data_IF_633377562107
#
_entry.id   IF_633377562107
#
_cell.length_a   1.000
_cell.length_b   1.000
_cell.length_c   1.000
_cell.angle_alpha   90.00
_cell.angle_beta   90.00
_cell.angle_gamma   90.00
#
_symmetry.space_group_name_H-M   'P 1'
#
loop_
_entity.id
_entity.type
_entity.pdbx_description
1 polymer ?
#
# COMPACT_ATOMS: atom_id res chain seq x y z
N UNK A 1 -15.53 22.75 -11.84
CA UNK A 1 -14.13 21.26 -11.73
C UNK A 1 -15.40 20.05 -11.00
N UNK A 2 -15.95 19.66 -11.82
CA UNK A 2 -17.75 19.21 -11.29
C UNK A 2 -17.86 17.74 -12.58
N UNK A 3 -17.29 18.47 -13.64
CA UNK A 3 -17.49 17.12 -14.97
C UNK A 3 -17.00 15.76 -15.36
N UNK A 4 -15.84 15.85 -14.39
CA UNK A 4 -15.11 14.68 -14.31
C UNK A 4 -15.72 13.69 -13.26
N UNK A 5 -16.56 14.24 -12.23
CA UNK A 5 -17.05 13.08 -11.12
C UNK A 5 -18.25 12.00 -11.37
N UNK A 6 -19.02 13.14 -11.97
CA UNK A 6 -20.32 12.79 -12.63
C UNK A 6 -20.16 11.72 -13.73
N UNK A 7 -19.03 11.89 -14.53
CA UNK A 7 -18.45 10.65 -15.61
C UNK A 7 -18.13 9.13 -14.89
N UNK A 8 -17.64 9.22 -13.82
CA UNK A 8 -17.01 8.24 -13.41
C UNK A 8 -18.14 7.29 -12.50
N UNK A 9 -18.90 7.94 -12.03
CA UNK A 9 -20.06 7.66 -11.48
C UNK A 9 -21.22 7.39 -12.37
N UNK A 10 -21.57 7.88 -13.54
CA UNK A 10 -22.26 7.38 -14.66
C UNK A 10 -21.70 6.08 -15.34
N UNK A 11 -19.93 5.92 -15.24
CA UNK A 11 -19.33 4.42 -16.05
C UNK A 11 -19.70 3.85 -14.75
N UNK A 12 -19.37 3.85 -14.06
CA UNK A 12 -19.72 2.84 -12.80
C UNK A 12 -21.09 2.04 -12.88
N UNK A 13 -22.56 3.33 -12.76
CA UNK A 13 -23.56 2.75 -12.98
C UNK A 13 -23.85 1.65 -14.57
N UNK A 14 -23.07 2.16 -15.50
CA UNK A 14 -23.17 1.43 -16.72
C UNK A 14 -22.61 -0.28 -16.45
N UNK A 15 -21.82 -0.58 -15.88
CA UNK A 15 -20.95 -1.75 -15.77
C UNK A 15 -21.54 -2.62 -14.01
N UNK A 16 -22.54 -2.14 -13.37
CA UNK A 16 -23.20 -2.62 -12.64
C UNK A 16 -24.35 -4.13 -12.93
N UNK A 17 -24.75 -3.65 -14.64
CA UNK A 17 -25.30 -4.75 -15.04
C UNK A 17 -24.78 -6.21 -15.92
N UNK A 18 -23.38 -5.36 -15.62
CA UNK A 18 -22.10 -6.59 -16.29
C UNK A 18 -22.14 -7.57 -15.74
N UNK A 19 -21.82 -7.63 -14.45
CA UNK A 19 -20.83 -8.46 -14.03
C UNK A 19 -21.81 -8.73 -12.50
N UNK A 20 -22.27 -10.04 -12.44
CA UNK A 20 -23.26 -10.35 -11.34
C UNK A 20 -22.42 -10.55 -9.99
N UNK A 21 -22.83 -9.57 -8.82
CA UNK A 21 -21.92 -9.44 -7.88
C UNK A 21 -21.90 -10.65 -6.94
N UNK A 22 -20.97 -11.17 -6.61
CA UNK A 22 -21.10 -12.05 -5.19
C UNK A 22 -20.13 -11.71 -4.41
N UNK A 23 -20.71 -10.61 -3.15
CA UNK A 23 -20.11 -10.62 -2.11
C UNK A 23 -18.62 -9.55 -1.61
N UNK A 24 -17.61 -9.40 -3.05
CA UNK A 24 -16.55 -8.44 -2.36
C UNK A 24 -16.27 -7.51 -3.33
N UNK A 25 -16.42 -5.91 -3.36
CA UNK A 25 -16.40 -5.11 -4.15
C UNK A 25 -14.58 -4.96 -4.61
N UNK A 26 -13.48 -5.59 -3.87
CA UNK A 26 -12.23 -5.35 -4.46
C UNK A 26 -11.66 -5.09 -5.58
N UNK A 27 -12.41 -6.21 -6.55
CA UNK A 27 -12.16 -6.33 -7.67
C UNK A 27 -11.98 -5.17 -8.28
N UNK A 28 -13.85 -4.81 -8.70
CA UNK A 28 -13.82 -3.54 -9.36
C UNK A 28 -13.19 -2.63 -9.05
N UNK A 29 -13.02 -2.08 -7.45
CA UNK A 29 -12.11 -0.64 -7.10
C UNK A 29 -10.56 -0.84 -8.01
N UNK A 30 -9.72 -2.29 -7.84
CA UNK A 30 -8.60 -2.33 -8.59
C UNK A 30 -8.80 -2.20 -10.54
N UNK A 31 -9.62 -2.53 -11.06
CA UNK A 31 -9.87 -2.04 -12.22
C UNK A 31 -10.18 -0.43 -12.73
N UNK A 32 -10.86 0.34 -11.26
CA UNK A 32 -11.16 1.50 -11.28
C UNK A 32 -10.01 2.32 -10.87
N UNK A 33 -9.52 2.08 -10.25
CA UNK A 33 -7.92 2.51 -9.80
C UNK A 33 -6.95 2.72 -10.54
N UNK A 34 -6.78 1.75 -11.43
CA UNK A 34 -6.01 1.19 -12.83
C UNK A 34 -6.12 2.38 -14.12
N UNK A 35 -7.94 2.35 -14.37
CA UNK A 35 -8.06 3.33 -14.86
C UNK A 35 -7.93 4.38 -14.87
N UNK A 36 -8.64 4.97 -13.35
CA UNK A 36 -8.67 6.14 -13.38
C UNK A 36 -7.23 6.81 -13.37
N UNK A 37 -6.10 6.81 -12.67
CA UNK A 37 -4.81 6.66 -12.90
C UNK A 37 -4.21 7.35 -14.05
N UNK A 38 -4.49 6.14 -15.09
CA UNK A 38 -4.36 6.02 -16.57
C UNK A 38 -4.89 7.84 -17.57
N UNK A 39 -6.19 7.53 -16.41
CA UNK A 39 -6.71 8.65 -17.29
C UNK A 39 -6.78 10.02 -16.82
N UNK A 40 -6.97 10.17 -15.95
CA UNK A 40 -6.87 11.48 -14.96
C UNK A 40 -4.91 12.05 -14.79
N UNK A 41 -4.27 11.37 -14.44
CA UNK A 41 -3.05 11.94 -14.30
C UNK A 41 -1.89 11.29 -15.08
N UNK A 42 -2.80 10.70 -16.28
CA UNK A 42 -1.66 9.68 -17.61
C UNK A 42 -0.94 8.57 -16.32
N UNK A 43 -0.85 8.33 -15.59
CA UNK A 43 0.28 7.37 -14.50
C UNK A 43 -0.47 6.48 -14.88
N UNK A 44 0.56 5.33 -14.95
CA UNK A 44 0.94 3.98 -14.91
C UNK A 44 0.58 3.41 -13.71
N UNK A 45 -0.50 3.13 -13.45
CA UNK A 45 -0.86 2.52 -12.02
C UNK A 45 -1.28 0.40 -12.59
N UNK A 46 -0.39 -0.57 -11.93
CA UNK A 46 -1.40 -1.67 -12.02
C UNK A 46 -1.03 -1.92 -10.56
N UNK A 47 -2.44 -2.36 -10.28
CA UNK A 47 -3.14 -3.60 -9.08
C UNK A 47 -3.69 -4.70 -9.97
N UNK A 48 -2.53 -5.50 -9.27
CA UNK A 48 -3.58 -6.86 -10.15
C UNK A 48 -4.18 -7.95 -8.74
N UNK A 49 -5.24 -8.82 -9.20
CA UNK A 49 -5.86 -9.34 -8.15
C UNK A 49 -6.46 -7.98 -7.38
N UNK A 50 -7.09 -8.85 -5.95
CA UNK A 50 -8.01 -7.85 -4.88
C UNK A 50 -6.71 -7.74 -3.83
N UNK A 51 -6.86 -6.37 -3.64
CA UNK A 51 -6.50 -5.46 -2.43
C UNK A 51 -7.34 -5.24 -1.60
N UNK A 52 -6.99 -5.55 0.27
CA UNK A 52 -7.69 -5.42 1.27
C UNK A 52 -7.17 -4.08 1.50
N UNK A 53 -8.39 -2.82 1.84
CA UNK A 53 -7.99 -2.19 2.66
C UNK A 53 -8.62 -2.03 3.87
N UNK A 54 -7.96 -1.91 5.12
CA UNK A 54 -8.70 -1.66 6.41
C UNK A 54 -8.53 0.58 6.86
N UNK A 55 -9.31 0.67 6.79
CA UNK A 55 -9.44 2.49 7.19
C UNK A 55 -9.90 3.17 5.69
N UNK A 56 -9.38 4.45 5.49
CA UNK A 56 -9.43 5.76 4.60
C UNK A 56 -8.92 5.25 3.44
N UNK A 57 -9.41 5.13 2.22
CA UNK A 57 -8.64 5.30 0.88
C UNK A 57 -7.66 6.00 0.46
N UNK A 58 -8.11 7.42 1.02
CA UNK A 58 -7.80 8.17 1.14
C UNK A 58 -6.05 8.65 1.44
N UNK A 59 -5.62 8.25 2.33
CA UNK A 59 -4.66 7.66 3.19
C UNK A 59 -3.72 6.83 2.22
N UNK A 60 -4.05 6.11 1.38
CA UNK A 60 -2.87 5.38 0.25
C UNK A 60 -3.22 6.43 -0.40
N UNK A 61 -1.71 7.55 -0.70
CA UNK A 61 -0.95 8.18 -2.35
C UNK A 61 -0.56 7.27 -2.46
N UNK A 62 -0.65 7.12 -3.70
CA UNK A 62 0.09 6.95 -5.03
C UNK A 62 0.64 8.40 -5.62
N UNK A 63 1.66 8.87 -5.19
CA UNK A 63 2.89 9.96 -5.82
C UNK A 63 3.33 9.87 -7.06
N UNK A 64 3.47 8.35 -7.47
CA UNK A 64 4.66 8.54 -8.05
C UNK A 64 4.01 7.73 -9.32
N UNK A 65 4.67 7.18 -10.45
CA UNK A 65 4.48 6.59 -12.21
C UNK A 65 4.82 5.14 -11.81
N UNK A 66 4.50 4.47 -12.61
CA UNK A 66 4.76 3.03 -12.81
C UNK A 66 4.79 2.32 -11.54
N UNK A 67 3.57 2.38 -10.94
CA UNK A 67 3.29 1.57 -9.58
C UNK A 67 2.67 0.18 -10.15
N UNK A 68 3.43 -1.00 -9.19
CA UNK A 68 2.64 -2.08 -9.54
C UNK A 68 2.04 -2.72 -8.35
N UNK A 69 0.86 -3.05 -7.86
CA UNK A 69 0.63 -3.94 -6.48
C UNK A 69 -0.07 -5.25 -6.69
N UNK A 70 0.78 -6.20 -6.33
CA UNK A 70 0.13 -7.70 -6.31
C UNK A 70 -0.72 -7.97 -5.71
N UNK A 71 -1.87 -8.88 -6.04
CA UNK A 71 -2.65 -9.71 -5.13
C UNK A 71 -2.74 -9.96 -3.98
N UNK A 72 -3.81 -9.58 -2.96
CA UNK A 72 -4.27 -10.29 -1.63
C UNK A 72 -3.11 -9.37 -0.87
N UNK A 73 -2.46 -8.13 -0.71
CA UNK A 73 -1.83 -7.57 -0.10
C UNK A 73 -2.74 -6.87 0.62
N UNK A 74 -2.39 -6.57 1.87
CA UNK A 74 -3.45 -5.58 3.30
C UNK A 74 -2.66 -4.62 3.60
N UNK A 75 -3.46 -3.34 3.22
CA UNK A 75 -3.52 -1.95 3.71
C UNK A 75 -3.87 -1.62 5.24
N UNK A 76 -3.59 -1.41 6.02
CA UNK A 76 -4.05 -0.95 7.44
C UNK A 76 -4.48 0.49 7.52
N UNK A 77 -4.72 1.54 7.04
CA UNK A 77 -4.30 2.71 7.50
C UNK A 77 -5.49 3.80 8.41
N UNK A 78 -5.33 4.36 9.14
CA UNK A 78 -6.27 5.53 9.98
C UNK A 78 -5.79 7.11 9.39
N UNK A 79 -6.96 7.65 10.18
CA UNK A 79 -6.94 9.13 9.68
C UNK A 79 -5.73 9.61 10.39
N UNK A 80 -4.56 8.92 11.16
CA UNK A 80 -3.19 9.62 11.37
C UNK A 80 -2.33 9.17 10.91
N UNK A 81 -2.38 8.10 9.60
CA UNK A 81 -0.75 7.41 9.40
C UNK A 81 -1.55 7.47 7.96
N UNK A 82 -0.30 7.39 6.84
CA UNK A 82 -0.51 7.16 5.46
C UNK A 82 0.39 6.22 4.90
N UNK A 83 -0.02 5.62 3.89
CA UNK A 83 1.09 4.66 2.86
C UNK A 83 1.31 6.06 1.51
N UNK A 84 2.70 5.55 1.58
CA UNK A 84 2.91 6.95 0.25
C UNK A 84 3.79 6.08 -0.49
N UNK A 85 3.49 6.26 -2.03
CA UNK A 85 4.17 5.50 -2.76
C UNK A 85 5.11 6.03 -4.33
N UNK A 86 5.88 6.05 -4.19
CA UNK A 86 6.44 6.85 -4.93
C UNK A 86 6.84 6.28 -6.38
N UNK A 87 8.40 6.62 -7.25
CA UNK A 87 7.87 6.38 -8.68
C UNK A 87 8.60 5.38 -8.47
N UNK A 88 7.90 3.72 -10.04
CA UNK A 88 8.80 2.59 -9.92
C UNK A 88 8.52 1.78 -9.07
N UNK A 89 7.39 1.67 -8.04
CA UNK A 89 7.67 1.04 -6.64
C UNK A 89 6.76 -0.53 -7.41
N UNK A 90 7.69 -1.73 -7.04
CA UNK A 90 6.59 -2.84 -6.93
C UNK A 90 6.58 -3.22 -5.92
N UNK A 91 5.22 -3.33 -5.32
CA UNK A 91 4.55 -3.97 -3.96
C UNK A 91 4.21 -5.78 -4.86
N UNK A 92 4.57 -6.72 -4.25
CA UNK A 92 4.79 -7.97 -4.68
C UNK A 92 3.64 -8.45 -4.01
N UNK A 93 2.74 -9.98 -4.46
CA UNK A 93 1.35 -10.14 -3.58
C UNK A 93 1.24 -10.73 -2.10
N UNK A 94 0.89 -10.23 -1.39
CA UNK A 94 0.26 -10.85 0.25
C UNK A 94 1.16 -10.01 0.89
N UNK A 95 1.82 -8.73 0.21
CA UNK A 95 2.30 -7.94 1.29
C UNK A 95 1.06 -7.12 2.57
N UNK A 96 2.05 -7.15 3.27
CA UNK A 96 0.89 -6.41 4.45
C UNK A 96 1.74 -5.08 4.61
N UNK A 97 0.91 -3.76 4.88
CA UNK A 97 1.42 -2.88 5.41
C UNK A 97 0.44 -1.96 6.55
N UNK A 98 1.21 -1.83 7.53
CA UNK A 98 0.30 -1.37 8.84
C UNK A 98 0.73 -0.24 9.34
N UNK A 99 1.27 1.33 8.92
CA UNK A 99 1.63 2.50 9.25
C UNK A 99 1.45 2.66 10.85
N UNK A 100 0.99 1.91 11.91
CA UNK A 100 0.36 2.23 12.81
C UNK A 100 1.07 0.84 13.99
N UNK A 101 1.55 1.06 14.99
CA UNK A 101 1.75 -0.01 16.20
C UNK A 101 0.77 -0.07 17.56
N UNK A 102 1.08 -1.04 18.65
CA UNK A 102 0.69 -0.53 19.77
C UNK A 102 1.44 -0.32 20.59
N UNK A 103 1.58 0.46 21.56
CA UNK A 103 1.85 0.66 22.52
C UNK A 103 2.59 -0.72 23.67
N UNK A 104 3.50 -1.70 22.98
CA UNK A 104 3.64 -2.71 23.94
C UNK A 104 4.33 -2.50 25.48
N UNK A 105 4.67 -1.12 26.07
CA UNK A 105 4.96 -1.53 27.38
C UNK A 105 3.51 -1.22 28.23
N UNK A 106 2.58 -1.09 27.63
CA UNK A 106 1.23 -1.44 28.59
C UNK A 106 0.61 -2.60 28.22
N UNK A 107 0.65 -3.32 29.84
CA UNK A 107 0.12 -4.86 29.78
C UNK A 107 -0.86 -5.21 28.93
N UNK A 108 -2.01 -4.17 29.47
CA UNK A 108 -3.62 -4.57 29.92
C UNK A 108 -3.96 -4.22 27.90
N UNK A 109 -4.31 -4.95 27.11
CA UNK A 109 -4.91 -5.19 25.49
C UNK A 109 -5.89 -3.79 25.40
N UNK A 110 -6.58 -3.92 26.51
CA UNK A 110 -8.06 -2.77 26.57
C UNK A 110 -7.49 -1.47 26.49
N UNK A 111 -6.29 -1.54 27.27
CA UNK A 111 -5.66 0.02 27.69
C UNK A 111 -4.15 0.43 26.60
N UNK A 112 -4.36 -0.56 25.58
CA UNK A 112 -3.06 -0.28 24.81
C UNK A 112 -3.07 0.99 23.57
N UNK A 113 -2.83 1.71 24.25
CA UNK A 113 -3.04 2.91 22.97
C UNK A 113 -2.02 2.43 21.60
N UNK A 114 -3.09 2.71 20.53
CA UNK A 114 -2.09 2.66 19.20
C UNK A 114 -1.35 3.80 19.32
N UNK A 115 0.03 3.39 18.68
CA UNK A 115 0.85 4.16 18.76
C UNK A 115 0.92 4.69 16.94
N UNK A 116 0.63 6.03 16.70
CA UNK A 116 0.58 6.49 15.31
C UNK A 116 1.98 7.54 15.12
N UNK A 117 2.85 7.09 14.47
CA UNK A 117 4.15 7.70 14.62
C UNK A 117 4.75 8.50 13.69
N UNK A 118 3.75 8.53 12.21
CA UNK A 118 3.65 8.80 11.13
C UNK A 118 3.33 7.88 10.20
N UNK A 119 3.99 7.59 8.91
CA UNK A 119 3.65 7.35 7.77
C UNK A 119 4.24 6.33 7.28
N UNK A 120 4.10 5.24 6.30
CA UNK A 120 4.78 4.34 5.68
C UNK A 120 5.66 4.89 4.31
N UNK A 121 6.19 5.17 3.98
CA UNK A 121 6.85 5.99 2.78
C UNK A 121 7.94 4.87 1.98
N UNK A 122 7.11 4.45 0.71
CA UNK A 122 7.88 3.56 -0.24
C UNK A 122 8.61 4.74 -1.26
N UNK A 123 9.74 5.31 -1.08
CA UNK A 123 10.86 5.82 -2.11
C UNK A 123 10.36 5.19 -3.06
N UNK A 124 11.44 6.13 -4.68
CA UNK A 124 11.48 5.71 -5.99
C UNK A 124 12.47 4.11 -6.16
N UNK A 125 11.82 3.84 -6.81
CA UNK A 125 12.67 2.40 -7.66
C UNK A 125 12.85 1.26 -6.13
N UNK A 126 11.71 1.43 -4.96
CA UNK A 126 11.07 0.57 -3.86
C UNK A 126 10.98 -0.87 -4.70
N UNK A 127 11.28 -2.00 -4.61
CA UNK A 127 10.53 -3.12 -4.14
C UNK A 127 10.15 -4.05 -2.68
N UNK A 128 9.19 -3.74 -2.70
CA UNK A 128 8.64 -5.10 -1.59
C UNK A 128 7.82 -6.40 -1.99
N UNK A 129 9.12 -7.31 -1.47
CA UNK A 129 9.08 -9.00 -2.06
C UNK A 129 8.12 -9.53 -1.16
N UNK A 130 7.03 -10.89 -1.80
CA UNK A 130 6.00 -11.53 -1.79
C UNK A 130 5.73 -11.99 0.02
N UNK A 131 4.81 -11.94 0.69
CA UNK A 131 4.56 -12.22 1.93
C UNK A 131 5.05 -10.99 3.14
N UNK A 132 5.99 -10.14 2.32
CA UNK A 132 6.69 -9.36 3.28
C UNK A 132 5.80 -8.72 4.10
N UNK A 133 6.22 -8.13 5.54
CA UNK A 133 5.28 -7.13 6.31
C UNK A 133 6.27 -5.85 6.58
N UNK A 134 5.47 -5.17 6.50
CA UNK A 134 5.83 -3.21 6.97
C UNK A 134 4.74 -2.84 7.81
N UNK A 135 5.49 -2.68 9.14
CA UNK A 135 4.85 -2.18 10.04
C UNK A 135 5.19 -1.26 11.13
N UNK A 136 4.46 -0.55 11.63
CA UNK A 136 5.12 1.30 11.78
C UNK A 136 5.27 1.99 10.75
N UNK A 137 5.18 3.44 11.27
CA UNK A 137 5.57 4.19 10.89
C UNK A 137 7.66 3.93 9.87
N UNK A 138 7.57 3.66 9.24
CA UNK A 138 8.43 3.07 8.13
C UNK A 138 8.63 4.08 6.92
N UNK A 139 10.13 4.53 6.53
CA UNK A 139 10.47 4.90 5.25
C UNK A 139 11.33 3.70 4.69
N UNK A 140 11.26 3.33 3.60
CA UNK A 140 12.11 2.71 2.43
C UNK A 140 12.82 3.13 1.28
N UNK A 141 14.30 3.62 1.87
CA UNK A 141 14.86 4.83 1.29
C UNK A 141 14.78 4.20 -0.41
N UNK A 142 15.23 4.94 -1.44
CA UNK A 142 15.19 4.58 -3.00
C UNK A 142 15.97 3.51 -3.30
N UNK A 143 15.91 3.23 -4.31
CA UNK A 143 16.61 2.07 -4.95
C UNK A 143 16.85 0.72 -3.62
N UNK A 144 15.71 0.59 -2.71
CA UNK A 144 16.13 -0.64 -1.89
C UNK A 144 15.28 -1.73 -2.04
N UNK A 145 15.28 -3.08 -1.92
CA UNK A 145 14.41 -4.38 -2.02
C UNK A 145 14.18 -4.35 -0.19
N UNK A 146 12.89 -4.79 -0.24
CA UNK A 146 12.37 -5.73 1.05
C UNK A 146 12.23 -6.83 0.25
N UNK A 147 13.44 -8.37 0.63
CA UNK A 147 13.68 -9.52 0.55
C UNK A 147 11.73 -10.28 0.78
N UNK A 148 11.03 -10.84 0.23
CA UNK A 148 10.37 -11.79 0.14
C UNK A 148 10.37 -12.35 1.77
N UNK A 149 8.83 -12.81 2.48
CA UNK A 149 8.85 -12.91 4.01
C UNK A 149 9.56 -11.92 4.70
N UNK A 150 10.00 -10.75 4.91
CA UNK A 150 10.59 -9.91 5.77
C UNK A 150 9.84 -9.60 6.40
N UNK A 151 10.08 -8.98 8.08
CA UNK A 151 9.32 -8.24 8.81
C UNK A 151 10.13 -6.91 9.39
N UNK A 152 9.48 -5.82 8.24
CA UNK A 152 9.99 -4.12 8.76
C UNK A 152 9.65 -3.72 9.60
N UNK A 153 10.56 -3.27 10.67
CA UNK A 153 9.94 -2.61 11.99
C UNK A 153 10.55 -1.26 12.16
N UNK A 154 11.75 -0.86 10.86
CA UNK A 154 12.73 0.52 11.19
C UNK A 154 12.67 0.56 9.91
N UNK A 155 13.34 2.14 9.49
CA UNK A 155 13.78 2.74 8.09
C UNK A 155 14.83 1.59 7.55
N UNK A 156 15.23 1.59 6.03
CA UNK A 156 15.92 1.06 5.29
C UNK A 156 16.41 2.29 5.04
N UNK A 157 17.59 2.25 4.96
CA UNK A 157 18.47 3.29 4.16
C UNK A 157 18.35 2.85 2.58
N UNK A 158 18.77 3.98 1.99
CA UNK A 158 18.93 4.02 0.27
C UNK A 158 19.60 2.96 -0.02
N UNK A 159 19.48 2.35 -1.39
CA UNK A 159 20.75 1.18 -1.89
C UNK A 159 20.98 0.31 -0.85
N UNK A 160 19.95 -0.53 -0.28
CA UNK A 160 19.82 -1.84 0.69
C UNK A 160 18.94 -2.69 0.01
N UNK A 161 19.30 -3.64 0.65
CA UNK A 161 18.66 -4.83 0.34
C UNK A 161 18.38 -5.47 2.06
N UNK A 162 17.34 -5.55 2.23
CA UNK A 162 17.03 -5.88 4.07
C UNK A 162 16.01 -7.67 3.74
N UNK A 163 16.44 -8.40 4.90
CA UNK A 163 15.60 -9.77 4.82
C UNK A 163 15.67 -10.18 6.84
N UNK A 164 14.63 -11.19 6.61
CA UNK A 164 15.12 -11.83 7.63
C UNK A 164 13.24 -11.06 8.85
N UNK A 165 13.53 -11.84 9.53
CA UNK A 165 12.12 -10.87 10.92
C UNK A 165 13.00 -10.94 12.44
N UNK A 166 13.53 -9.75 12.83
CA UNK A 166 12.82 -8.62 12.40
C UNK A 166 13.94 -8.53 11.38
N UNK A 167 13.27 -7.59 10.19
CA UNK A 167 14.79 -7.74 8.61
C UNK A 167 15.75 -6.64 8.88
N UNK A 168 16.63 -7.48 8.35
CA UNK A 168 18.20 -6.40 8.66
C UNK A 168 18.86 -6.44 7.78
N UNK A 169 19.82 -5.45 6.93
CA UNK A 169 20.52 -4.76 6.09
C UNK A 169 21.11 -6.38 5.42
N UNK A 170 21.25 -7.25 4.62
CA UNK A 170 22.04 -8.22 3.61
C UNK A 170 23.23 -7.68 2.73
N UNK A 171 22.58 -6.24 2.33
CA UNK A 171 23.50 -6.10 0.97
C UNK A 171 23.65 -4.66 1.19
N UNK A 172 24.28 -3.71 0.85
CA UNK A 172 24.58 -2.30 0.40
C UNK A 172 24.83 -2.31 -1.19
N UNK A 173 24.79 -1.15 -1.93
CA UNK A 173 25.06 -1.10 -3.30
C UNK A 173 26.11 0.06 -3.01
#
# INVERSE_FOLDING_TARGET
>A
MTIGVVRLLDWLEKIKGIIQLSGDPSALICLVINKYYQYKFKKKVNVSGIIKVYGEYSNIIIKGNAVSIGAFCVFAVTEKSKIIIHNNVGISPCVVIVPQGLNINILYPNERPHIFNGDVILEDNVWVGSNSTIVGSVKIGKNSVVAAGAVVTKDVPSNCVVAGVPAKIIKKF
#
